data_IF_323346513320
#
_entry.id   IF_323346513320
#
_cell.length_a   1.000
_cell.length_b   1.000
_cell.length_c   1.000
_cell.angle_alpha   90.00
_cell.angle_beta   90.00
_cell.angle_gamma   90.00
#
_symmetry.space_group_name_H-M   'P 1'
#
loop_
_entity.id
_entity.type
_entity.pdbx_description
1 polymer ?
#
# COMPACT_ATOMS: atom_id res chain seq x y z
N UNK A 1 78.07 77.98 54.24
CA UNK A 1 77.12 79.44 54.60
C UNK A 1 76.73 80.09 53.14
N UNK A 2 75.60 79.77 53.18
CA UNK A 2 74.46 80.15 52.25
C UNK A 2 74.69 80.25 50.66
N UNK A 3 74.15 79.74 49.87
CA UNK A 3 72.02 80.34 49.56
C UNK A 3 71.73 79.84 47.98
N UNK A 4 70.89 79.91 47.72
CA UNK A 4 70.05 80.09 46.14
C UNK A 4 70.50 79.49 45.12
N UNK A 5 69.39 78.74 44.34
CA UNK A 5 69.26 78.94 43.44
C UNK A 5 69.72 79.27 42.23
N UNK A 6 69.61 78.68 40.69
CA UNK A 6 68.53 78.97 39.56
C UNK A 6 68.49 77.85 38.27
N UNK A 7 67.37 77.98 38.35
CA UNK A 7 66.97 76.74 37.25
C UNK A 7 67.94 77.55 35.58
N UNK A 8 67.66 76.83 34.67
CA UNK A 8 68.38 77.06 33.62
C UNK A 8 68.19 76.06 32.52
N UNK A 9 67.49 76.23 31.30
CA UNK A 9 67.12 75.27 29.65
C UNK A 9 68.26 74.92 29.70
N UNK A 10 68.52 73.66 28.68
CA UNK A 10 68.88 73.70 27.14
C UNK A 10 69.05 72.10 27.03
N UNK A 11 68.31 72.22 25.83
CA UNK A 11 69.00 71.00 24.84
C UNK A 11 70.51 70.69 24.83
N UNK A 12 71.23 69.81 23.92
CA UNK A 12 71.01 68.97 22.80
C UNK A 12 71.14 67.37 22.94
N UNK A 13 70.90 66.61 22.12
CA UNK A 13 71.89 65.98 21.14
C UNK A 13 72.64 64.57 21.88
N UNK A 14 72.45 63.48 20.54
CA UNK A 14 73.70 62.30 20.40
C UNK A 14 73.73 61.13 21.74
N UNK A 15 73.59 60.09 21.36
CA UNK A 15 73.42 59.34 20.62
C UNK A 15 73.65 57.41 21.29
N UNK A 16 74.17 56.56 19.83
CA UNK A 16 74.31 55.20 20.42
C UNK A 16 73.89 54.22 20.99
N UNK A 17 73.34 53.42 20.40
CA UNK A 17 73.44 52.00 19.98
C UNK A 17 73.24 50.75 20.87
N UNK A 18 71.74 49.90 21.05
CA UNK A 18 71.87 49.12 22.42
C UNK A 18 70.82 48.11 21.17
N UNK A 19 71.05 47.02 20.64
CA UNK A 19 71.21 46.03 20.09
C UNK A 19 70.05 45.18 20.72
N UNK A 20 68.53 45.16 19.82
CA UNK A 20 67.51 44.08 20.23
C UNK A 20 67.01 43.30 19.27
N UNK A 21 67.25 42.19 19.51
CA UNK A 21 66.71 41.01 18.29
C UNK A 21 65.00 41.16 18.47
N UNK A 22 65.04 40.79 17.00
CA UNK A 22 63.81 40.80 16.67
C UNK A 22 63.35 39.13 16.39
N UNK A 23 63.73 38.29 16.75
CA UNK A 23 63.54 36.81 16.54
C UNK A 23 61.68 36.77 15.93
N UNK A 24 61.80 35.78 14.89
CA UNK A 24 60.52 35.84 14.31
C UNK A 24 59.13 35.08 14.80
N UNK A 25 58.19 35.06 15.41
CA UNK A 25 57.45 33.77 15.36
C UNK A 25 57.17 33.10 15.01
N UNK A 26 56.94 32.23 14.95
CA UNK A 26 56.63 30.84 13.87
C UNK A 26 55.26 30.71 13.71
N UNK A 27 55.11 30.36 12.16
CA UNK A 27 53.69 30.66 11.90
C UNK A 27 52.86 29.68 12.66
N UNK A 28 51.26 30.12 13.04
CA UNK A 28 50.50 29.12 13.40
C UNK A 28 50.04 27.89 12.11
N UNK A 29 50.03 26.72 13.23
CA UNK A 29 49.58 25.46 11.74
C UNK A 29 48.26 25.77 11.19
N UNK A 30 48.04 25.41 9.74
CA UNK A 30 46.90 25.03 9.03
C UNK A 30 45.93 24.82 10.27
N UNK A 31 44.52 24.95 9.50
CA UNK A 31 43.47 24.67 10.30
C UNK A 31 43.00 22.96 10.24
N UNK A 32 42.65 21.86 10.66
CA UNK A 32 42.35 20.45 10.44
C UNK A 32 41.29 20.82 9.54
N UNK A 33 41.67 19.85 8.41
CA UNK A 33 40.19 19.43 7.81
C UNK A 33 39.06 18.83 8.56
N UNK A 34 37.79 19.38 8.22
CA UNK A 34 36.62 18.96 9.14
C UNK A 34 36.10 17.45 8.68
N UNK A 35 35.91 16.92 9.87
CA UNK A 35 35.95 15.18 10.19
C UNK A 35 34.02 15.25 9.24
N UNK A 36 34.25 13.86 8.57
CA UNK A 36 33.03 13.88 7.31
C UNK A 36 32.44 12.91 8.15
N UNK A 37 31.16 13.75 8.10
CA UNK A 37 29.88 12.88 8.99
C UNK A 37 29.41 11.57 8.31
N UNK A 38 28.87 10.50 9.37
CA UNK A 38 28.81 9.29 8.86
C UNK A 38 27.64 9.18 7.88
N UNK A 39 27.66 8.94 6.83
CA UNK A 39 26.26 8.34 5.31
C UNK A 39 25.26 7.95 6.60
N UNK A 40 24.04 8.42 6.35
CA UNK A 40 22.06 8.03 6.55
C UNK A 40 22.98 6.19 6.30
N UNK A 41 21.94 5.69 7.10
CA UNK A 41 21.63 3.94 6.69
C UNK A 41 21.06 3.78 5.37
N UNK A 42 21.28 3.41 4.57
CA UNK A 42 20.54 3.17 3.46
C UNK A 42 18.78 2.76 3.33
N UNK A 43 18.15 2.53 3.06
CA UNK A 43 16.50 2.60 3.31
C UNK A 43 16.72 1.04 3.28
N UNK A 44 15.64 0.52 3.75
CA UNK A 44 15.20 -1.05 3.39
C UNK A 44 14.88 -1.33 1.89
N UNK A 45 15.01 -2.07 0.89
CA UNK A 45 14.79 -2.29 -0.30
C UNK A 45 13.36 -2.86 -0.04
N UNK A 46 12.55 -2.30 -0.86
CA UNK A 46 10.90 -2.50 -1.30
C UNK A 46 10.59 -4.19 -1.45
N UNK A 47 10.11 -4.90 -0.27
CA UNK A 47 9.29 -6.06 -0.51
C UNK A 47 8.93 -6.40 -1.33
N UNK A 48 8.59 -7.91 -2.14
CA UNK A 48 8.28 -7.87 -3.57
C UNK A 48 6.87 -8.14 -3.30
N UNK A 49 5.66 -6.79 -3.39
CA UNK A 49 4.33 -7.85 -3.45
C UNK A 49 3.92 -9.38 -3.85
N UNK A 50 3.31 -10.27 -2.80
CA UNK A 50 2.89 -11.16 -3.49
C UNK A 50 2.48 -10.96 -4.61
N UNK A 51 2.59 -11.47 -5.76
CA UNK A 51 1.82 -12.08 -6.44
C UNK A 51 0.60 -12.49 -6.48
N UNK A 52 -1.11 -12.15 -6.80
CA UNK A 52 -1.80 -11.99 -6.78
C UNK A 52 -2.18 -13.91 -6.95
N UNK A 53 -0.72 -14.77 -7.81
CA UNK A 53 -1.41 -15.96 -8.05
C UNK A 53 -0.77 -17.11 -7.23
N UNK A 54 -0.14 -16.25 -5.85
CA UNK A 54 0.82 -16.95 -5.18
C UNK A 54 -0.16 -16.96 -3.66
N UNK A 55 -0.90 -16.00 -3.96
CA UNK A 55 -1.85 -16.31 -2.53
C UNK A 55 -2.69 -17.53 -2.56
N UNK A 56 -2.85 -17.98 -0.96
CA UNK A 56 -3.46 -19.40 -1.04
C UNK A 56 -4.77 -19.31 -1.00
N UNK A 57 -5.49 -20.64 -1.77
CA UNK A 57 -7.55 -20.13 -1.83
C UNK A 57 -7.65 -19.88 -0.62
N UNK A 58 -9.03 -19.55 -0.65
CA UNK A 58 -9.46 -19.19 0.66
C UNK A 58 -10.32 -20.73 1.32
N UNK A 59 -10.20 -21.46 2.56
CA UNK A 59 -10.57 -22.62 2.97
C UNK A 59 -11.98 -22.63 2.12
N UNK A 60 -12.29 -23.63 1.41
CA UNK A 60 -13.65 -23.73 1.28
C UNK A 60 -13.90 -24.92 -0.25
N UNK A 61 -15.44 -24.83 -0.58
CA UNK A 61 -15.41 -25.42 -1.63
C UNK A 61 -16.64 -24.86 -2.45
N UNK A 62 -16.47 -24.94 -4.24
CA UNK A 62 -17.96 -24.89 -4.38
C UNK A 62 -19.31 -25.94 -4.28
N UNK A 63 -20.55 -24.91 -3.99
CA UNK A 63 -21.67 -26.01 -4.39
C UNK A 63 -22.59 -25.27 -5.68
N UNK A 64 -23.33 -26.23 -6.29
CA UNK A 64 -23.86 -25.66 -7.63
C UNK A 64 -25.10 -26.12 -6.72
N UNK A 65 -26.32 -24.65 -6.72
CA UNK A 65 -27.48 -24.84 -6.72
C UNK A 65 -28.13 -24.44 -7.63
N UNK A 66 -29.42 -24.67 -7.89
CA UNK A 66 -30.51 -24.73 -9.13
C UNK A 66 -32.09 -24.81 -8.40
N UNK A 67 -32.71 -23.52 -8.73
CA UNK A 67 -34.16 -23.24 -8.51
C UNK A 67 -34.91 -23.11 -9.41
N UNK A 68 -36.61 -22.34 -9.41
CA UNK A 68 -37.33 -22.22 -9.97
C UNK A 68 -36.88 -20.91 -10.85
N UNK A 69 -35.98 -19.65 -9.60
CA UNK A 69 -35.46 -18.21 -9.59
C UNK A 69 -34.28 -17.99 -10.73
N UNK A 70 -33.50 -19.51 -10.93
CA UNK A 70 -31.99 -19.47 -11.18
C UNK A 70 -31.47 -20.50 -10.48
N UNK A 71 -29.63 -19.87 -11.12
CA UNK A 71 -28.84 -20.85 -10.55
C UNK A 71 -28.22 -19.98 -9.45
N UNK A 72 -27.03 -20.81 -8.88
CA UNK A 72 -26.22 -19.73 -7.86
C UNK A 72 -24.94 -20.97 -7.58
N UNK A 73 -24.13 -20.36 -7.80
CA UNK A 73 -22.62 -21.29 -7.24
C UNK A 73 -22.27 -20.26 -5.60
N UNK A 74 -22.21 -21.39 -4.78
CA UNK A 74 -21.69 -20.65 -2.78
C UNK A 74 -20.31 -21.32 -3.38
N UNK A 75 -19.79 -20.63 -2.19
CA UNK A 75 -18.15 -20.73 -1.61
C UNK A 75 -18.56 -21.14 -0.47
N UNK A 76 -18.34 -21.87 0.34
CA UNK A 76 -17.61 -21.44 1.44
C UNK A 76 -16.95 -22.81 2.45
N UNK A 77 -17.08 -22.71 3.34
CA UNK A 77 -16.63 -24.18 4.58
C UNK A 77 -18.07 -25.15 4.29
N UNK A 78 -19.42 -24.07 4.12
CA UNK A 78 -21.00 -24.77 4.01
C UNK A 78 -21.87 -23.78 3.47
N UNK A 79 -22.81 -24.64 2.45
CA UNK A 79 -23.83 -24.16 1.95
C UNK A 79 -24.31 -22.82 2.70
N UNK A 80 -24.68 -23.32 3.95
CA UNK A 80 -26.01 -22.27 4.92
C UNK A 80 -25.42 -21.48 5.00
N UNK A 81 -23.54 -21.21 4.74
CA UNK A 81 -22.58 -19.89 5.43
C UNK A 81 -21.79 -19.26 4.76
N UNK A 82 -21.98 -19.14 3.37
CA UNK A 82 -21.40 -19.21 2.04
C UNK A 82 -19.95 -17.77 2.25
N UNK A 83 -19.14 -17.79 1.94
CA UNK A 83 -18.23 -17.10 2.32
C UNK A 83 -17.91 -16.05 0.41
N UNK A 84 -18.45 -17.12 -0.10
CA UNK A 84 -19.05 -16.04 -1.24
C UNK A 84 -20.01 -16.67 -2.20
N UNK A 85 -21.24 -15.66 -2.68
CA UNK A 85 -22.44 -16.14 -3.60
C UNK A 85 -22.14 -15.50 -4.88
N UNK A 86 -22.70 -16.33 -5.96
CA UNK A 86 -22.44 -15.77 -7.03
C UNK A 86 -24.27 -16.38 -7.58
N UNK A 87 -25.51 -15.24 -7.63
CA UNK A 87 -26.37 -15.76 -7.69
C UNK A 87 -27.21 -15.49 -9.17
N UNK A 88 -27.91 -16.08 -10.00
CA UNK A 88 -28.12 -15.04 -11.56
C UNK A 88 -29.76 -15.47 -10.44
N UNK A 89 -30.12 -14.22 -11.30
CA UNK A 89 -32.04 -14.20 -11.32
C UNK A 89 -32.14 -14.31 -12.58
N UNK A 90 -32.67 -15.73 -13.05
CA UNK A 90 -33.31 -15.74 -14.07
C UNK A 90 -34.61 -15.15 -15.01
N UNK A 91 -35.24 -14.20 -14.33
CA UNK A 91 -36.21 -13.08 -14.49
C UNK A 91 -36.07 -12.09 -15.08
N UNK A 92 -34.80 -11.48 -14.59
CA UNK A 92 -34.11 -10.25 -14.53
C UNK A 92 -32.77 -10.22 -15.32
N UNK A 93 -32.09 -11.30 -15.44
CA UNK A 93 -31.07 -11.87 -15.88
C UNK A 93 -30.02 -10.90 -15.47
N UNK A 94 -29.50 -10.99 -14.09
CA UNK A 94 -28.42 -10.46 -13.65
C UNK A 94 -27.94 -10.84 -13.04
N UNK A 95 -26.81 -11.09 -12.47
CA UNK A 95 -26.19 -11.87 -11.89
C UNK A 95 -25.56 -10.68 -10.25
N UNK A 96 -25.95 -11.38 -9.24
CA UNK A 96 -25.57 -10.83 -7.83
C UNK A 96 -24.40 -12.11 -6.79
N UNK A 97 -23.43 -11.00 -6.82
CA UNK A 97 -21.89 -11.52 -6.38
C UNK A 97 -22.50 -10.51 -5.03
N UNK A 98 -22.30 -11.71 -3.92
CA UNK A 98 -22.31 -11.27 -2.55
C UNK A 98 -21.61 -12.19 -1.59
N UNK A 99 -21.15 -11.26 -0.42
CA UNK A 99 -20.47 -11.85 0.16
C UNK A 99 -20.37 -11.24 1.68
N UNK A 100 -20.47 -11.85 2.77
CA UNK A 100 -20.93 -11.52 4.29
C UNK A 100 -20.48 -10.41 4.30
N UNK A 101 -20.81 -9.11 5.00
CA UNK A 101 -20.86 -8.16 5.46
C UNK A 101 -22.36 -7.18 5.67
N UNK A 102 -22.08 -5.80 6.89
CA UNK A 102 -22.92 -5.08 6.74
C UNK A 102 -23.21 -3.45 6.32
N UNK A 103 -21.96 -2.89 6.05
CA UNK A 103 -22.25 -2.10 4.70
C UNK A 103 -21.74 -2.23 3.51
N UNK A 104 -22.37 -1.92 3.09
CA UNK A 104 -21.87 -1.27 1.61
C UNK A 104 -20.77 -1.04 1.21
N UNK A 105 -20.34 -0.52 0.11
CA UNK A 105 -18.48 -0.28 -0.14
C UNK A 105 -18.39 -1.36 -1.64
N UNK A 106 -17.00 -0.72 -1.74
CA UNK A 106 -16.44 -0.68 -3.09
C UNK A 106 -16.24 -2.84 -3.05
N UNK A 107 -16.34 -3.64 -4.02
CA UNK A 107 -15.93 -4.77 -4.56
C UNK A 107 -15.65 -5.34 -5.31
N UNK A 108 -14.31 -4.53 -5.52
CA UNK A 108 -13.00 -5.46 -6.41
C UNK A 108 -12.86 -6.95 -6.46
N UNK A 109 -12.98 -7.66 -7.99
CA UNK A 109 -12.66 -8.54 -7.96
C UNK A 109 -11.41 -8.33 -9.23
N UNK A 110 -10.64 -9.27 -9.14
CA UNK A 110 -9.28 -9.79 -9.64
C UNK A 110 -9.10 -10.97 -10.32
N UNK A 111 -8.88 -10.70 -11.73
CA UNK A 111 -8.85 -12.40 -12.66
C UNK A 111 -7.29 -11.96 -13.23
N UNK A 112 -7.07 -13.50 -13.60
CA UNK A 112 -5.77 -13.55 -14.77
C UNK A 112 -6.15 -12.85 -15.93
N UNK A 113 -7.37 -11.89 -16.25
CA UNK A 113 -7.49 -11.16 -17.36
C UNK A 113 -7.96 -9.64 -16.88
N UNK A 114 -7.71 -8.81 -16.01
CA UNK A 114 -7.90 -8.41 -15.46
C UNK A 114 -8.67 -7.60 -13.96
N UNK A 115 -8.70 -6.54 -13.60
CA UNK A 115 -9.87 -6.60 -12.26
C UNK A 115 -10.84 -5.34 -12.58
N UNK A 116 -11.98 -5.64 -12.37
CA UNK A 116 -13.08 -4.69 -12.10
C UNK A 116 -13.43 -4.42 -10.40
N UNK A 117 -14.21 -3.06 -10.36
CA UNK A 117 -14.28 -2.50 -8.99
C UNK A 117 -16.10 -2.29 -9.44
N UNK A 118 -16.99 -3.22 -8.53
CA UNK A 118 -18.39 -2.75 -8.39
C UNK A 118 -18.55 -2.45 -6.83
N UNK A 119 -19.60 -1.28 -7.10
CA UNK A 119 -20.65 -1.04 -5.75
C UNK A 119 -21.32 -1.94 -5.27
N UNK A 120 -21.29 -2.39 -4.05
CA UNK A 120 -21.82 -3.01 -3.40
C UNK A 120 -23.07 -2.98 -2.38
N UNK A 121 -23.86 -2.62 -2.11
CA UNK A 121 -25.01 -2.89 -1.40
C UNK A 121 -25.51 -4.18 -0.20
N UNK A 122 -25.99 -3.56 0.83
CA UNK A 122 -26.75 -4.69 1.88
C UNK A 122 -27.70 -5.14 1.10
N UNK A 123 -27.66 -6.68 0.86
CA UNK A 123 -28.37 -7.69 0.67
C UNK A 123 -29.86 -7.78 1.15
N UNK A 124 -30.75 -7.58 1.10
CA UNK A 124 -32.03 -8.19 2.09
C UNK A 124 -31.80 -9.67 2.28
N UNK A 125 -31.99 -10.05 3.35
CA UNK A 125 -31.63 -11.70 3.79
C UNK A 125 -31.62 -11.97 5.66
N UNK A 126 -32.09 -13.34 6.04
CA UNK A 126 -31.65 -13.34 7.19
C UNK A 126 -29.99 -13.11 7.91
N UNK A 127 -29.34 -13.66 7.33
CA UNK A 127 -27.57 -13.42 7.20
C UNK A 127 -27.60 -12.13 6.10
N UNK A 128 -26.46 -11.17 7.00
CA UNK A 128 -25.97 -10.04 6.28
C UNK A 128 -24.73 -10.48 5.54
N UNK A 129 -25.43 -9.76 4.48
CA UNK A 129 -24.15 -9.90 3.00
C UNK A 129 -24.40 -8.26 2.37
N UNK A 130 -23.19 -8.02 1.74
CA UNK A 130 -23.25 -7.04 0.54
C UNK A 130 -23.19 -8.13 -0.55
N UNK A 131 -23.71 -7.18 -1.46
CA UNK A 131 -23.63 -7.94 -2.93
C UNK A 131 -23.61 -6.63 -4.30
N UNK A 132 -23.20 -6.75 -5.10
CA UNK A 132 -23.08 -6.20 -6.44
C UNK A 132 -23.64 -6.95 -7.47
N UNK A 133 -24.09 -5.72 -8.28
CA UNK A 133 -25.17 -6.41 -9.36
C UNK A 133 -24.24 -6.55 -10.87
N UNK A 134 -24.61 -7.35 -11.85
CA UNK A 134 -23.74 -7.06 -12.90
C UNK A 134 -25.42 -7.87 -13.85
N UNK A 135 -25.20 -7.37 -14.97
CA UNK A 135 -26.10 -7.94 -16.28
C UNK A 135 -25.40 -9.22 -16.50
N UNK A 136 -26.08 -10.01 -16.88
CA UNK A 136 -25.58 -11.62 -17.47
C UNK A 136 -24.67 -11.23 -18.66
N UNK A 137 -24.87 -9.97 -19.77
CA UNK A 137 -24.23 -9.60 -20.94
C UNK A 137 -22.81 -8.83 -20.43
N UNK A 138 -22.45 -8.81 -19.03
CA UNK A 138 -21.56 -7.93 -18.58
C UNK A 138 -19.77 -9.08 -19.29
N UNK A 139 -19.12 -8.48 -19.86
CA UNK A 139 -17.71 -8.96 -20.58
C UNK A 139 -17.11 -9.15 -19.65
N UNK A 140 -17.34 -8.65 -18.48
CA UNK A 140 -16.07 -9.15 -17.28
C UNK A 140 -16.31 -10.55 -16.16
N UNK A 141 -18.07 -10.90 -16.63
CA UNK A 141 -18.22 -12.16 -16.11
C UNK A 141 -17.55 -13.65 -16.67
N UNK A 142 -16.97 -13.35 -18.08
CA UNK A 142 -16.10 -13.94 -19.02
C UNK A 142 -14.91 -14.43 -18.55
N UNK A 143 -14.43 -13.11 -17.88
CA UNK A 143 -13.31 -13.24 -17.17
C UNK A 143 -13.06 -13.73 -15.76
N UNK A 144 -14.46 -13.66 -15.20
CA UNK A 144 -14.31 -14.74 -13.84
C UNK A 144 -14.37 -16.37 -14.25
N UNK A 145 -15.16 -16.08 -15.14
CA UNK A 145 -15.55 -17.62 -15.51
C UNK A 145 -14.51 -18.36 -16.23
N UNK A 146 -13.01 -17.69 -16.94
CA UNK A 146 -12.46 -18.54 -17.52
C UNK A 146 -10.93 -18.21 -17.03
N UNK A 147 -10.91 -17.47 -15.85
CA UNK A 147 -10.11 -17.01 -15.16
C UNK A 147 -8.71 -18.69 -14.74
N UNK A 148 -7.87 -17.79 -14.49
CA UNK A 148 -6.93 -19.32 -14.67
C UNK A 148 -6.27 -19.28 -12.88
N UNK A 149 -7.10 -20.46 -12.48
CA UNK A 149 -7.12 -21.25 -11.60
C UNK A 149 -7.79 -20.86 -10.17
N UNK A 150 -7.76 -18.91 -9.67
CA UNK A 150 -8.29 -18.79 -9.24
C UNK A 150 -8.38 -17.45 -9.65
N UNK A 151 -9.37 -16.61 -8.89
CA UNK A 151 -9.84 -14.79 -8.79
C UNK A 151 -10.24 -14.33 -6.98
N UNK A 152 -9.54 -13.44 -7.13
CA UNK A 152 -9.88 -12.76 -5.74
C UNK A 152 -10.94 -11.94 -5.69
N UNK A 153 -11.21 -11.71 -5.03
CA UNK A 153 -12.90 -11.07 -3.88
C UNK A 153 -12.47 -9.51 -2.99
N UNK A 154 -12.10 -8.70 -3.09
CA UNK A 154 -12.14 -7.85 -2.30
C UNK A 154 -12.53 -7.11 -1.71
N UNK A 155 -12.79 -6.41 -0.40
CA UNK A 155 -13.97 -5.84 -0.19
C UNK A 155 -13.63 -4.53 0.94
N UNK A 156 -13.74 -3.26 0.96
CA UNK A 156 -13.65 -2.60 1.79
C UNK A 156 -13.55 -2.91 3.63
N UNK A 157 -12.48 -3.38 3.92
CA UNK A 157 -12.05 -3.66 5.23
C UNK A 157 -12.89 -5.44 5.66
N UNK A 158 -12.99 -5.65 4.40
CA UNK A 158 -13.13 -7.10 4.68
C UNK A 158 -12.33 -8.40 4.25
N UNK A 159 -12.30 -9.43 4.90
CA UNK A 159 -10.82 -10.42 4.30
C UNK A 159 -10.75 -10.91 2.64
N UNK A 160 -9.46 -10.33 2.33
CA UNK A 160 -9.52 -11.04 0.73
C UNK A 160 -10.08 -12.59 0.61
N UNK A 161 -10.80 -12.74 -0.26
CA UNK A 161 -11.10 -14.10 -0.77
C UNK A 161 -10.61 -14.37 -1.66
N UNK A 162 -9.91 -15.46 -2.02
CA UNK A 162 -9.14 -15.97 -2.53
C UNK A 162 -9.90 -17.10 -3.57
N UNK A 163 -10.43 -17.29 -4.28
CA UNK A 163 -11.87 -18.52 -4.88
C UNK A 163 -11.08 -18.78 -6.18
N UNK A 164 -10.86 -20.05 -6.04
CA UNK A 164 -10.76 -21.13 -7.39
C UNK A 164 -12.05 -21.06 -8.30
N UNK A 165 -11.75 -20.80 -9.52
CA UNK A 165 -12.08 -20.66 -11.00
C UNK A 165 -12.37 -22.04 -11.24
N UNK A 166 -13.07 -22.75 -11.05
CA UNK A 166 -13.67 -23.76 -10.98
C UNK A 166 -15.45 -24.01 -11.67
N UNK A 167 -15.81 -25.31 -12.45
CA UNK A 167 -16.90 -25.05 -13.13
C UNK A 167 -18.44 -24.24 -12.57
N UNK A 168 -18.39 -24.08 -11.16
CA UNK A 168 -19.37 -23.75 -10.60
C UNK A 168 -19.70 -22.03 -11.35
N UNK A 169 -18.86 -21.55 -10.60
CA UNK A 169 -18.79 -19.74 -11.58
C UNK A 169 -19.24 -19.63 -12.90
N UNK A 170 -18.64 -20.16 -13.65
CA UNK A 170 -18.87 -20.44 -14.98
C UNK A 170 -20.06 -20.73 -15.51
N UNK A 171 -20.37 -22.17 -14.84
CA UNK A 171 -22.48 -22.78 -14.48
C UNK A 171 -22.60 -21.85 -14.82
N UNK A 172 -22.97 -21.11 -13.12
CA UNK A 172 -23.82 -20.01 -13.04
C UNK A 172 -24.04 -18.65 -13.87
N UNK A 173 -22.74 -18.38 -14.31
CA UNK A 173 -22.77 -17.09 -15.63
C UNK A 173 -23.54 -17.61 -16.75
N UNK A 174 -23.27 -18.33 -17.41
CA UNK A 174 -24.03 -19.59 -18.45
C UNK A 174 -25.43 -19.53 -18.37
N UNK A 175 -25.78 -19.98 -17.40
CA UNK A 175 -27.66 -20.22 -16.86
C UNK A 175 -27.83 -18.79 -16.99
N UNK A 176 -27.34 -17.72 -16.78
CA UNK A 176 -27.86 -16.69 -16.90
C UNK A 176 -27.89 -15.77 -17.89
N UNK A 177 -27.25 -16.27 -18.94
CA UNK A 177 -27.48 -15.37 -20.01
C UNK A 177 -28.46 -16.35 -20.98
N UNK A 178 -28.64 -17.31 -20.93
CA UNK A 178 -29.74 -18.62 -21.58
C UNK A 178 -31.24 -18.12 -21.57
#
# INVERSE_FOLDING_TARGET
>A
MRDIAKRFKCLPMAALVLLAACATPPAPPPPAPPSATPAPPAAPMPQPAVAWSDIPLTPGKWAYVADARGSSALFGRSAAQADFILRCDGATRTLTLSRPGTRGGAMTITTSYGATRWQAQPVPGPVPYIGAVARANDPFLDKIAFSRGRFTVAGDGLPLLVLPAWAEPARTIEDCRK
#
